data_IF_228724846186
#
_entry.id   IF_228724846186
#
_cell.length_a   1.000
_cell.length_b   1.000
_cell.length_c   1.000
_cell.angle_alpha   90.00
_cell.angle_beta   90.00
_cell.angle_gamma   90.00
#
_symmetry.space_group_name_H-M   'P 1'
#
loop_
_entity.id
_entity.type
_entity.pdbx_description
1 polymer ?
#
# COMPACT_ATOMS: atom_id res chain seq x y z
N UNK A 1 13.67 -5.34 -2.05
CA UNK A 1 14.97 -4.52 -2.08
C UNK A 1 14.63 -3.09 -1.50
N UNK A 2 13.98 -2.51 -1.84
CA UNK A 2 13.15 -1.29 -0.67
C UNK A 2 13.13 -0.84 0.38
N UNK A 3 12.35 -2.42 1.06
CA UNK A 3 12.35 -2.43 2.31
C UNK A 3 13.78 -2.56 3.20
N UNK A 4 14.63 -2.89 2.98
CA UNK A 4 16.21 -3.26 3.33
C UNK A 4 16.94 -2.24 3.27
N UNK A 5 16.79 -1.21 2.29
CA UNK A 5 16.70 0.13 1.81
C UNK A 5 16.78 0.90 3.24
N UNK A 6 15.43 1.02 3.33
CA UNK A 6 14.66 1.92 4.40
C UNK A 6 15.40 1.33 5.77
N UNK A 7 14.90 0.36 5.93
CA UNK A 7 15.11 -0.12 7.58
C UNK A 7 16.70 -0.07 8.01
N UNK A 8 17.96 -0.04 6.81
CA UNK A 8 19.30 0.55 7.03
C UNK A 8 19.39 1.71 7.12
N UNK A 9 18.53 2.67 6.24
CA UNK A 9 19.11 4.01 5.83
C UNK A 9 18.27 4.91 6.85
N UNK A 10 17.01 4.79 6.85
CA UNK A 10 15.90 5.73 6.90
C UNK A 10 15.31 5.29 8.93
N UNK A 11 15.78 4.88 9.77
CA UNK A 11 15.27 4.43 10.94
C UNK A 11 14.42 5.08 11.79
N UNK A 12 14.41 6.41 11.48
CA UNK A 12 13.92 7.38 12.47
C UNK A 12 12.74 8.24 11.69
N UNK A 13 12.38 7.82 10.44
CA UNK A 13 11.05 8.18 10.00
C UNK A 13 9.95 7.72 10.51
N UNK A 14 8.84 8.79 11.00
CA UNK A 14 7.71 8.46 11.18
C UNK A 14 6.33 7.46 10.14
N UNK A 15 6.79 8.07 8.99
CA UNK A 15 5.88 7.60 8.03
C UNK A 15 6.72 7.30 6.30
N UNK A 16 6.36 6.19 5.85
CA UNK A 16 7.02 5.86 4.76
C UNK A 16 5.87 5.76 3.51
N UNK A 17 5.98 6.80 2.59
CA UNK A 17 5.01 6.62 1.18
C UNK A 17 6.03 5.73 0.18
N UNK A 18 4.85 4.50 0.07
CA UNK A 18 4.86 4.13 -1.58
C UNK A 18 4.26 4.76 -2.15
N UNK A 19 4.72 5.16 -3.84
CA UNK A 19 3.72 5.54 -4.56
C UNK A 19 4.54 5.14 -6.29
N UNK A 20 3.06 5.04 -6.95
CA UNK A 20 3.71 4.31 -8.50
C UNK A 20 3.72 5.64 -9.12
N UNK A 21 4.83 5.89 -10.39
CA UNK A 21 5.09 6.93 -11.15
C UNK A 21 3.56 7.29 -12.30
N UNK A 22 2.30 6.63 -11.80
CA UNK A 22 1.05 7.09 -12.55
C UNK A 22 0.17 7.84 -11.71
N UNK A 23 0.80 7.87 -10.50
CA UNK A 23 -0.45 8.54 -9.08
C UNK A 23 0.01 10.20 -8.98
N UNK A 24 -1.15 10.68 -9.04
CA UNK A 24 -1.23 11.72 -8.76
C UNK A 24 -1.67 12.03 -7.23
N UNK A 25 -1.19 12.89 -6.15
CA UNK A 25 -1.79 13.41 -4.79
C UNK A 25 -1.43 14.49 -4.54
N UNK A 26 -2.59 14.49 -3.42
CA UNK A 26 -2.94 15.82 -2.54
C UNK A 26 -1.96 15.84 -1.53
N UNK A 27 -0.63 15.72 -1.65
CA UNK A 27 0.37 15.19 -0.16
C UNK A 27 -0.20 16.31 1.09
N UNK A 28 -0.27 17.58 0.62
CA UNK A 28 -0.55 18.50 1.89
C UNK A 28 -1.73 17.89 2.68
N UNK A 29 -2.86 17.54 1.44
CA UNK A 29 -3.98 17.22 2.89
C UNK A 29 -3.76 15.91 3.12
N UNK A 30 -3.18 15.10 2.84
CA UNK A 30 -2.31 13.58 3.31
C UNK A 30 -1.78 14.02 4.49
N UNK A 31 -0.95 14.89 4.55
CA UNK A 31 -0.34 15.14 5.31
C UNK A 31 -0.76 15.77 6.93
N UNK A 32 -1.78 16.35 6.33
CA UNK A 32 -2.94 16.93 7.27
C UNK A 32 -3.75 15.77 7.87
N UNK A 33 -4.20 14.91 7.38
CA UNK A 33 -4.94 13.85 7.87
C UNK A 33 -4.12 12.98 8.76
N UNK A 34 -3.07 12.88 8.52
CA UNK A 34 -1.80 11.86 9.11
C UNK A 34 -1.83 12.33 10.39
N UNK A 35 -0.96 13.89 10.16
CA UNK A 35 -0.64 15.01 11.54
C UNK A 35 -1.94 14.46 12.42
N UNK A 36 -3.32 14.78 12.21
CA UNK A 36 -4.36 14.38 12.90
C UNK A 36 -4.80 13.22 13.72
N UNK A 37 -4.41 12.26 13.06
CA UNK A 37 -4.18 11.16 13.09
C UNK A 37 -3.27 10.58 14.10
N UNK A 38 -1.92 11.21 14.33
CA UNK A 38 -1.11 10.49 14.89
C UNK A 38 -1.41 10.99 16.12
N UNK A 39 -2.03 12.21 16.27
CA UNK A 39 -2.44 12.81 17.89
C UNK A 39 -3.49 11.95 18.00
N UNK A 40 -4.15 11.25 17.83
CA UNK A 40 -5.60 10.40 18.03
C UNK A 40 -5.35 9.08 18.44
N UNK A 41 -4.52 8.13 17.06
CA UNK A 41 -4.02 7.14 17.15
C UNK A 41 -2.72 6.93 17.92
N UNK A 42 -2.45 6.72 19.02
CA UNK A 42 -1.35 6.12 19.30
C UNK A 42 -0.37 5.29 18.48
N UNK A 43 0.71 5.70 17.57
CA UNK A 43 1.58 5.10 17.05
C UNK A 43 2.39 3.89 17.47
N UNK A 44 1.66 3.30 18.60
CA UNK A 44 2.01 2.25 19.37
C UNK A 44 2.06 0.68 18.21
N UNK A 45 1.43 0.66 17.27
CA UNK A 45 1.24 -0.19 16.42
C UNK A 45 1.69 -0.20 15.33
N UNK A 46 2.53 -1.44 14.64
CA UNK A 46 2.89 -1.30 12.98
C UNK A 46 2.09 -1.53 12.35
N UNK A 47 1.80 -0.77 11.38
CA UNK A 47 0.48 -0.46 10.41
C UNK A 47 0.85 0.40 8.73
N UNK A 48 0.31 -0.72 8.43
CA UNK A 48 -0.17 -0.12 6.75
C UNK A 48 -1.25 0.45 6.42
N UNK A 49 -1.18 1.53 5.60
CA UNK A 49 -2.54 2.54 4.99
C UNK A 49 -2.44 2.47 3.76
N UNK A 50 -3.54 1.86 3.46
CA UNK A 50 -3.89 1.87 1.38
C UNK A 50 -5.11 1.47 1.11
N UNK A 51 -5.77 1.46 0.04
CA UNK A 51 -7.05 1.07 -0.50
C UNK A 51 -6.73 -0.55 -0.07
N UNK A 52 -7.40 -1.19 0.68
CA UNK A 52 -7.48 -2.46 1.02
C UNK A 52 -8.15 -3.02 -0.27
N UNK A 53 -7.69 -4.03 -0.69
CA UNK A 53 -8.60 -5.45 -1.31
C UNK A 53 -9.05 -6.51 -0.41
N UNK A 54 -9.93 -6.67 -0.05
CA UNK A 54 -10.69 -7.51 0.57
C UNK A 54 -11.34 -8.35 -0.09
N UNK A 55 -10.89 -9.74 0.42
CA UNK A 55 -11.81 -11.56 -0.51
C UNK A 55 -11.35 -11.33 -1.40
N UNK A 56 -10.07 -10.74 -2.35
CA UNK A 56 -10.05 -11.51 -3.66
C UNK A 56 -9.87 -12.65 -3.81
N UNK A 57 -10.56 -13.41 -4.95
CA UNK A 57 -10.39 -14.70 -5.22
C UNK A 57 -9.06 -14.88 -6.39
N UNK A 58 -8.36 -16.31 -6.25
CA UNK A 58 -7.26 -16.36 -6.53
C UNK A 58 -7.55 -16.65 -8.13
N UNK A 59 -6.76 -16.05 -8.79
CA UNK A 59 -6.83 -16.53 -10.77
C UNK A 59 -6.03 -17.57 -10.60
N UNK A 60 -6.40 -18.77 -11.25
CA UNK A 60 -5.82 -20.32 -11.31
C UNK A 60 -5.60 -20.45 -13.03
N UNK A 61 -6.61 -19.58 -13.50
CA UNK A 61 -5.91 -19.46 -15.13
C UNK A 61 -4.30 -18.96 -15.55
N UNK A 62 -3.75 -19.79 -16.30
CA UNK A 62 -2.39 -19.18 -16.72
C UNK A 62 -2.53 -18.14 -17.50
N UNK A 63 -2.96 -16.97 -16.73
CA UNK A 63 -2.97 -15.15 -17.26
C UNK A 63 -1.58 -14.89 -16.84
N UNK A 64 -1.30 -14.01 -16.90
CA UNK A 64 -0.43 -12.45 -16.69
C UNK A 64 -0.26 -12.22 -15.11
N UNK A 65 -1.48 -13.05 -14.13
CA UNK A 65 -0.80 -13.00 -12.67
C UNK A 65 -1.64 -14.83 -12.07
N UNK A 66 -1.21 -15.54 -12.36
CA UNK A 66 -1.06 -16.77 -12.20
C UNK A 66 -0.52 -17.74 -10.54
N UNK A 67 -1.16 -17.71 -9.82
CA UNK A 67 -0.56 -17.87 -8.93
C UNK A 67 -0.90 -19.76 -8.78
N UNK A 68 0.17 -20.56 -8.33
CA UNK A 68 0.30 -22.36 -8.19
C UNK A 68 -0.26 -22.54 -6.98
N UNK A 69 -1.00 -23.12 -6.54
CA UNK A 69 -1.60 -24.12 -5.55
C UNK A 69 -0.22 -24.19 -4.41
N UNK A 70 0.71 -24.78 -4.42
CA UNK A 70 2.22 -24.89 -4.20
C UNK A 70 2.67 -23.46 -3.19
N UNK A 71 3.08 -22.48 -4.64
CA UNK A 71 2.94 -20.68 -3.87
C UNK A 71 1.70 -20.68 -2.74
N UNK A 72 0.44 -20.52 -3.37
CA UNK A 72 -0.66 -19.95 -1.92
C UNK A 72 -1.69 -21.12 -1.83
N UNK A 73 -1.59 -21.81 -1.06
CA UNK A 73 -3.17 -23.18 -1.22
C UNK A 73 -4.13 -22.59 -0.94
N UNK A 74 -4.52 -21.67 0.10
CA UNK A 74 -5.82 -20.51 -0.33
C UNK A 74 -6.12 -20.72 -1.65
N UNK A 75 -8.13 -19.99 -1.29
CA UNK A 75 -8.06 -19.87 -3.46
C UNK A 75 -8.49 -18.76 -2.49
N UNK A 76 -8.51 -18.17 -1.82
CA UNK A 76 -8.87 -16.46 -1.61
C UNK A 76 -7.18 -15.47 -1.46
N UNK A 77 -6.68 -14.66 -1.86
CA UNK A 77 -5.50 -13.79 -0.82
C UNK A 77 -6.17 -12.86 0.04
N UNK A 78 -5.24 -13.18 0.72
CA UNK A 78 -4.99 -12.00 2.15
C UNK A 78 -5.21 -10.65 1.65
N UNK A 79 -5.89 -10.08 2.86
CA UNK A 79 -5.93 -8.81 2.60
C UNK A 79 -4.80 -7.70 2.33
N UNK A 80 -4.62 -6.94 0.95
CA UNK A 80 -3.51 -6.44 0.85
C UNK A 80 -3.77 -5.22 0.23
N UNK A 81 -3.11 -4.53 -0.28
CA UNK A 81 -3.28 -3.14 -0.79
C UNK A 81 -4.06 -2.84 -2.36
N UNK A 82 -3.91 -2.22 -3.03
CA UNK A 82 -3.61 -1.54 -4.28
C UNK A 82 -2.35 -1.11 -4.24
N UNK A 83 -1.65 -1.55 -5.35
CA UNK A 83 -0.32 -1.19 -5.53
C UNK A 83 0.32 -0.04 -5.30
N UNK A 84 -0.39 1.17 -6.39
CA UNK A 84 -0.44 2.45 -6.42
C UNK A 84 0.10 3.53 -5.49
N UNK A 85 -0.57 3.33 -4.29
CA UNK A 85 -0.24 4.03 -3.08
C UNK A 85 -0.36 3.16 -1.40
N UNK A 86 0.64 3.90 -0.85
CA UNK A 86 1.10 2.21 0.06
C UNK A 86 1.61 3.61 1.01
N UNK A 87 0.99 3.71 2.04
CA UNK A 87 1.48 4.27 3.80
C UNK A 87 2.19 3.33 4.64
N UNK A 88 3.46 3.50 5.06
CA UNK A 88 4.01 2.72 6.08
C UNK A 88 4.29 3.23 7.14
N UNK A 89 3.77 2.64 8.48
CA UNK A 89 4.53 3.26 10.09
C UNK A 89 6.23 2.77 10.01
N UNK A 90 7.21 4.31 10.12
CA UNK A 90 8.47 4.22 9.62
C UNK A 90 9.48 2.70 10.16
N UNK A 91 8.69 1.99 11.54
CA UNK A 91 9.20 0.39 11.85
C UNK A 91 8.76 -0.30 11.31
N UNK A 92 7.42 -0.45 10.37
CA UNK A 92 7.17 -1.45 9.53
C UNK A 92 8.20 -2.04 8.83
N UNK A 93 8.98 -1.38 8.05
CA UNK A 93 10.00 -2.36 7.25
C UNK A 93 10.67 -3.33 8.10
N UNK A 94 11.30 -3.25 8.89
CA UNK A 94 12.25 -3.99 10.03
C UNK A 94 11.54 -5.03 10.63
N UNK A 95 9.85 -4.40 11.18
CA UNK A 95 8.92 -5.36 11.01
C UNK A 95 8.62 -6.26 10.17
N UNK A 96 8.50 -6.09 9.12
CA UNK A 96 8.27 -6.87 7.98
C UNK A 96 9.48 -8.09 7.06
N UNK A 97 11.07 -7.81 7.60
CA UNK A 97 12.23 -8.58 7.61
C UNK A 97 12.72 -8.88 8.46
N UNK A 98 12.01 -9.16 9.51
CA UNK A 98 12.80 -10.45 10.45
C UNK A 98 11.87 -11.46 10.77
N UNK A 99 10.63 -11.44 10.27
CA UNK A 99 9.15 -12.49 10.73
C UNK A 99 9.01 -13.02 9.39
N UNK A 100 10.03 -13.59 8.31
CA UNK A 100 9.61 -14.22 7.13
C UNK A 100 10.40 -15.39 7.05
N UNK A 101 9.70 -16.36 7.10
CA UNK A 101 11.13 -17.90 6.20
C UNK A 101 11.62 -17.90 5.28
N UNK A 102 12.37 -18.58 4.88
CA UNK A 102 13.24 -18.81 3.74
C UNK A 102 12.35 -19.03 2.82
N UNK A 103 11.42 -20.00 2.80
CA UNK A 103 10.15 -20.55 1.94
C UNK A 103 8.87 -19.55 1.36
N UNK A 104 8.64 -18.39 2.62
CA UNK A 104 8.07 -17.22 1.88
C UNK A 104 8.53 -15.85 0.92
N UNK A 105 9.78 -15.93 0.46
CA UNK A 105 10.93 -14.92 0.37
C UNK A 105 10.75 -16.10 -1.56
N UNK A 106 10.68 -16.87 -1.65
CA UNK A 106 10.69 -17.81 -3.04
C UNK A 106 9.52 -17.97 -3.71
N UNK A 107 9.61 -16.99 -4.57
CA UNK A 107 8.59 -17.73 -5.90
C UNK A 107 7.50 -16.36 -6.01
N UNK A 108 7.15 -15.76 -5.15
CA UNK A 108 5.89 -15.11 -5.04
C UNK A 108 6.24 -13.36 -6.01
N UNK A 109 5.33 -13.17 -7.38
CA UNK A 109 5.65 -12.66 -8.46
C UNK A 109 4.98 -11.20 -8.44
N UNK A 110 4.09 -11.47 -7.34
CA UNK A 110 3.25 -10.21 -7.15
C UNK A 110 3.49 -9.22 -5.91
N UNK A 111 4.64 -8.20 -6.00
CA UNK A 111 5.72 -7.42 -5.12
C UNK A 111 4.69 -7.16 -3.57
N UNK A 112 3.03 -6.41 -4.04
CA UNK A 112 2.57 -5.96 -3.36
C UNK A 112 1.40 -6.59 -2.64
N UNK A 113 1.34 -8.16 -2.77
CA UNK A 113 0.24 -8.81 -2.19
C UNK A 113 1.66 -9.33 -1.63
N UNK A 114 2.87 -9.76 -1.83
CA UNK A 114 3.64 -10.61 -0.71
C UNK A 114 3.88 -9.52 -0.09
N UNK A 115 4.28 -8.28 -0.13
CA UNK A 115 4.72 -7.45 0.82
C UNK A 115 3.31 -6.88 2.06
N UNK A 116 2.29 -6.28 1.29
CA UNK A 116 1.13 -5.97 2.00
C UNK A 116 0.31 -7.04 2.49
N UNK A 117 -0.02 -8.18 1.88
CA UNK A 117 -0.55 -8.79 2.20
C UNK A 117 0.11 -10.63 2.98
N UNK A 118 1.09 -11.00 2.36
CA UNK A 118 1.74 -11.75 3.34
C UNK A 118 2.30 -12.02 4.25
N UNK A 119 3.49 -10.51 4.28
CA UNK A 119 4.57 -10.01 5.31
C UNK A 119 3.77 -9.56 6.22
N UNK A 120 3.12 -8.58 6.06
CA UNK A 120 1.39 -7.57 7.07
C UNK A 120 1.41 -8.47 7.89
N UNK A 121 0.50 -9.61 7.28
CA UNK A 121 -0.13 -10.81 8.11
C UNK A 121 0.28 -11.49 8.89
N UNK A 122 1.82 -12.02 8.66
CA UNK A 122 2.55 -12.54 9.12
C UNK A 122 3.03 -11.88 10.40
N UNK A 123 3.53 -10.65 10.13
CA UNK A 123 3.73 -9.06 11.17
C UNK A 123 2.50 -8.85 12.11
N UNK A 124 1.45 -9.55 12.01
CA UNK A 124 0.31 -9.19 12.48
C UNK A 124 0.32 -7.78 13.15
N UNK A 125 0.55 -6.78 11.78
CA UNK A 125 0.80 -5.67 11.77
C UNK A 125 -0.17 -4.90 11.11
N UNK A 126 -1.08 -3.85 11.60
CA UNK A 126 -2.73 -3.32 11.43
C UNK A 126 -2.58 -3.05 10.19
N UNK A 127 -3.91 -2.86 9.72
CA UNK A 127 -4.23 -2.62 8.34
C UNK A 127 -5.20 -1.51 8.24
N UNK A 128 -5.30 -0.25 7.65
CA UNK A 128 -5.96 0.85 7.81
C UNK A 128 -6.45 0.80 5.92
N UNK A 129 -7.77 0.63 5.94
CA UNK A 129 -8.33 0.87 4.93
C UNK A 129 -8.70 2.27 4.72
N UNK A 130 -7.98 2.85 3.48
CA UNK A 130 -8.29 4.47 3.08
C UNK A 130 -9.08 4.26 1.88
N UNK A 131 -9.81 3.36 1.70
CA UNK A 131 -10.47 2.73 -0.02
C UNK A 131 -11.17 4.45 -0.19
N UNK A 132 -11.81 5.32 0.80
CA UNK A 132 -12.51 6.55 -0.25
C UNK A 132 -11.71 7.84 -0.03
N UNK A 133 -10.10 7.87 0.02
CA UNK A 133 -9.21 8.08 0.39
C UNK A 133 -8.28 8.15 -0.81
N UNK A 134 -8.58 7.28 -1.82
CA UNK A 134 -7.61 6.72 -2.68
C UNK A 134 -8.69 6.19 -3.99
N UNK A 135 -8.64 7.15 -5.01
CA UNK A 135 -9.79 6.55 -6.32
C UNK A 135 -8.34 5.25 -7.21
N UNK A 136 -8.70 4.58 -7.37
CA UNK A 136 -8.38 3.64 -8.03
C UNK A 136 -8.30 3.88 -10.19
N UNK A 137 -9.91 4.07 -9.69
CA UNK A 137 -10.70 3.93 -11.17
C UNK A 137 -11.08 5.44 -11.66
N UNK A 138 -11.06 6.27 -12.93
CA UNK A 138 -11.22 7.09 -13.17
C UNK A 138 -12.21 7.45 -12.30
N UNK A 139 -13.89 6.97 -12.54
CA UNK A 139 -14.99 7.30 -11.78
C UNK A 139 -14.40 7.19 -10.41
N UNK A 140 -14.07 7.03 -9.79
CA UNK A 140 -13.79 7.02 -8.43
C UNK A 140 -13.57 8.45 -7.31
N UNK A 141 -13.08 9.52 -8.54
CA UNK A 141 -12.78 10.55 -7.61
C UNK A 141 -12.37 11.76 -8.97
N UNK A 142 -12.96 12.89 -8.63
CA UNK A 142 -12.47 13.99 -10.06
C UNK A 142 -11.65 14.60 -9.34
N UNK A 143 -11.31 15.43 -10.36
CA UNK A 143 -9.96 16.56 -9.84
C UNK A 143 -10.50 17.26 -8.74
N UNK A 144 -11.99 17.78 -9.44
CA UNK A 144 -12.21 18.42 -8.02
C UNK A 144 -12.13 18.37 -6.53
N UNK A 145 -12.18 16.90 -6.31
CA UNK A 145 -12.19 15.75 -5.08
C UNK A 145 -10.79 15.91 -4.47
N UNK A 146 -10.04 15.81 -5.26
CA UNK A 146 -8.34 15.95 -5.73
C UNK A 146 -8.48 17.15 -4.56
N UNK A 147 -8.04 17.74 -5.51
CA UNK A 147 -7.61 19.79 -5.27
C UNK A 147 -8.55 20.23 -4.01
N UNK A 148 -9.67 19.45 -3.50
CA UNK A 148 -10.47 19.86 -2.06
C UNK A 148 -10.49 18.96 -1.26
N UNK A 149 -9.45 18.39 -1.33
CA UNK A 149 -9.08 17.18 -0.20
C UNK A 149 -9.80 16.01 0.12
N UNK A 150 -10.82 15.41 -0.45
CA UNK A 150 -11.94 14.61 -0.63
C UNK A 150 -11.32 13.19 -0.65
N UNK A 151 -10.44 13.03 -1.23
CA UNK A 151 -9.30 11.95 -1.53
C UNK A 151 -8.11 12.47 -1.57
N UNK A 152 -6.65 11.85 -1.44
CA UNK A 152 -5.84 12.20 -1.43
C UNK A 152 -4.91 11.46 -2.85
N UNK A 153 -5.74 10.88 -3.18
CA UNK A 153 -4.40 10.13 -4.23
C UNK A 153 -5.53 9.28 -5.43
N UNK A 154 -5.18 9.46 -6.81
CA UNK A 154 -5.18 8.82 -8.02
C UNK A 154 -4.76 8.74 -8.62
N UNK A 155 -5.05 7.89 -9.94
CA UNK A 155 -4.01 7.59 -11.20
C UNK A 155 -4.09 8.27 -11.98
N UNK A 156 -3.03 8.67 -13.06
CA UNK A 156 -3.35 9.95 -13.75
C UNK A 156 -4.01 9.24 -15.05
N UNK A 157 -4.32 9.92 -15.40
CA UNK A 157 -5.28 9.49 -16.97
C UNK A 157 -4.22 10.43 -18.34
N UNK A 158 -3.19 11.17 -17.83
CA UNK A 158 -2.19 11.76 -18.59
C UNK A 158 -1.52 12.47 -17.91
N UNK A 159 -0.10 12.41 -18.60
CA UNK A 159 1.20 12.99 -17.78
C UNK A 159 0.91 14.93 -17.97
N UNK A 160 0.76 15.14 -18.78
CA UNK A 160 0.30 16.51 -19.50
C UNK A 160 -0.43 17.03 -18.12
N UNK A 161 -1.88 16.35 -17.53
CA UNK A 161 -2.34 16.41 -16.71
C UNK A 161 -2.01 16.79 -15.23
N UNK A 162 -0.21 16.00 -14.94
CA UNK A 162 -0.10 15.73 -13.78
C UNK A 162 0.54 17.21 -13.16
N UNK A 163 1.36 18.07 -14.22
CA UNK A 163 1.91 19.58 -14.47
C UNK A 163 0.50 20.73 -13.69
N UNK A 164 -0.33 20.25 -14.15
CA UNK A 164 -1.50 21.36 -13.64
C UNK A 164 -1.90 21.08 -12.42
N UNK A 165 -1.95 20.19 -11.88
CA UNK A 165 -2.14 19.86 -10.13
C UNK A 165 -1.14 20.11 -9.52
N UNK A 166 0.26 20.62 -9.43
CA UNK A 166 1.07 21.18 -8.52
C UNK A 166 1.07 22.77 -8.84
#
# INVERSE_FOLDING_TARGET
MWLRFIDKYCPKVYYIMKLDDDVVGNISQMLHFMNERVKTVSLLESQKQCRVIHHRRLSREKTNKYVTKDELSSEYYSDHCVGMTIIFTGDLPGVLLRRPQKKDITGFGIDDYFITGILVKKAEAHSVDLKRKIGVYMWEGSEEALVNGDIFFRTLSNISHSLQLW
#
